data_IF_814909199092
#
_entry.id   IF_814909199092
#
_cell.length_a   1.000
_cell.length_b   1.000
_cell.length_c   1.000
_cell.angle_alpha   90.00
_cell.angle_beta   90.00
_cell.angle_gamma   90.00
#
_symmetry.space_group_name_H-M   'P 1'
#
loop_
_entity.id
_entity.type
_entity.pdbx_description
1 polymer ?
#
# COMPACT_ATOMS: atom_id res chain seq x y z
N UNK A 1 -30.98 -60.60 7.60
CA UNK A 1 -31.67 -60.31 6.55
C UNK A 1 -30.57 -59.23 6.45
N UNK A 2 -30.12 -58.50 5.39
CA UNK A 2 -29.23 -57.66 5.79
C UNK A 2 -30.12 -56.52 4.85
N UNK A 3 -30.22 -55.45 6.17
CA UNK A 3 -31.30 -54.16 5.92
C UNK A 3 -30.36 -52.92 5.23
N UNK A 4 -29.35 -53.42 4.64
CA UNK A 4 -28.06 -52.14 3.86
C UNK A 4 -28.63 -51.63 3.14
N UNK A 5 -28.53 -50.40 3.02
CA UNK A 5 -28.98 -49.60 1.57
C UNK A 5 -27.39 -50.15 0.87
N UNK A 6 -27.41 -50.94 0.00
CA UNK A 6 -26.14 -50.87 -0.32
C UNK A 6 -25.85 -50.07 -1.54
N UNK A 7 -26.88 -49.48 -2.63
CA UNK A 7 -26.66 -48.74 -3.64
C UNK A 7 -27.06 -47.30 -3.52
N UNK A 8 -26.10 -46.49 -2.60
CA UNK A 8 -26.11 -45.15 -2.46
C UNK A 8 -24.51 -44.97 -3.06
N UNK A 9 -24.33 -44.60 -4.32
CA UNK A 9 -23.29 -44.05 -5.63
C UNK A 9 -22.91 -42.68 -4.76
N UNK A 10 -21.03 -42.92 -4.57
CA UNK A 10 -20.79 -42.10 -4.26
C UNK A 10 -21.22 -40.30 -5.04
N UNK A 11 -21.42 -39.76 -4.53
CA UNK A 11 -22.43 -38.56 -5.17
C UNK A 11 -20.89 -37.05 -4.37
N UNK A 12 -20.18 -36.63 -5.48
CA UNK A 12 -19.78 -35.33 -4.60
C UNK A 12 -20.91 -34.05 -4.40
N UNK A 13 -20.50 -32.98 -3.60
CA UNK A 13 -21.52 -32.15 -3.32
C UNK A 13 -21.37 -31.00 -4.87
N UNK A 14 -20.57 -31.02 -5.18
CA UNK A 14 -20.57 -30.19 -6.38
C UNK A 14 -21.12 -30.58 -7.54
N UNK A 15 -21.48 -31.97 -7.55
CA UNK A 15 -22.20 -32.80 -9.19
C UNK A 15 -23.87 -32.13 -8.71
N UNK A 16 -23.96 -32.36 -7.15
CA UNK A 16 -25.59 -32.80 -7.19
C UNK A 16 -25.75 -31.61 -6.06
N UNK A 17 -26.56 -30.66 -5.95
CA UNK A 17 -27.70 -29.76 -5.15
C UNK A 17 -28.66 -31.10 -4.52
N UNK A 18 -28.76 -30.69 -2.87
CA UNK A 18 -29.64 -31.86 -2.13
C UNK A 18 -30.79 -32.47 -2.30
N UNK A 19 -30.44 -33.84 -2.99
CA UNK A 19 -31.63 -34.90 -3.31
C UNK A 19 -32.46 -35.51 -1.76
N UNK A 20 -33.97 -35.64 -2.37
CA UNK A 20 -34.53 -36.46 -1.66
C UNK A 20 -34.82 -37.70 -1.97
N UNK A 21 -34.48 -38.51 -1.65
CA UNK A 21 -34.48 -39.85 -2.15
C UNK A 21 -35.87 -40.91 -1.46
N UNK A 22 -36.72 -41.24 -2.49
CA UNK A 22 -37.71 -41.62 -2.21
C UNK A 22 -37.06 -43.84 -1.50
N UNK A 23 -37.48 -44.51 -0.69
CA UNK A 23 -37.30 -45.53 -0.23
C UNK A 23 -38.52 -46.34 -0.11
N UNK A 24 -38.81 -47.33 -1.40
CA UNK A 24 -39.72 -47.90 -1.63
C UNK A 24 -39.66 -49.82 -1.03
N UNK A 25 -40.56 -49.98 0.15
CA UNK A 25 -40.67 -51.25 0.37
C UNK A 25 -41.92 -51.74 0.19
N UNK A 26 -41.52 -53.37 -0.48
CA UNK A 26 -43.18 -54.04 -1.11
C UNK A 26 -42.81 -55.43 -0.59
N UNK A 27 -44.23 -55.79 0.03
CA UNK A 27 -44.10 -57.14 0.37
C UNK A 27 -44.88 -58.14 -0.31
N UNK A 28 -44.07 -58.97 -1.28
CA UNK A 28 -44.36 -60.06 -1.96
C UNK A 28 -44.85 -61.45 -0.88
N UNK A 29 -46.51 -62.00 -1.37
CA UNK A 29 -46.63 -63.39 -0.72
C UNK A 29 -47.45 -64.28 -1.98
N UNK A 30 -46.44 -64.70 -2.72
CA UNK A 30 -46.52 -65.49 -3.89
C UNK A 30 -47.96 -65.94 -3.56
N UNK A 31 -48.74 -65.86 -4.88
CA UNK A 31 -50.57 -66.17 -4.57
C UNK A 31 -51.72 -65.20 -4.27
N UNK A 32 -51.36 -64.20 -3.79
CA UNK A 32 -52.17 -62.61 -4.08
C UNK A 32 -51.64 -61.76 -4.89
N UNK A 33 -52.95 -61.15 -5.15
CA UNK A 33 -52.65 -59.90 -6.38
C UNK A 33 -52.93 -58.71 -5.69
N UNK A 34 -52.45 -58.51 -4.30
CA UNK A 34 -52.29 -57.39 -3.65
C UNK A 34 -51.48 -56.60 -3.06
N UNK A 35 -50.37 -55.91 -3.59
CA UNK A 35 -48.98 -55.48 -3.27
C UNK A 35 -49.40 -54.82 -2.20
N UNK A 36 -48.71 -55.10 -1.34
CA UNK A 36 -49.06 -53.86 -0.26
C UNK A 36 -47.30 -53.01 -0.15
N UNK A 37 -47.58 -52.06 -0.69
CA UNK A 37 -46.65 -50.98 -1.05
C UNK A 37 -46.40 -49.72 0.04
N UNK A 38 -45.60 -49.57 0.94
CA UNK A 38 -44.87 -48.77 1.87
C UNK A 38 -44.13 -47.95 1.04
N UNK A 39 -44.18 -46.39 1.55
CA UNK A 39 -43.03 -45.65 0.48
C UNK A 39 -42.83 -44.75 1.73
N UNK A 40 -41.53 -44.48 2.07
CA UNK A 40 -41.30 -43.65 3.14
C UNK A 40 -39.97 -42.89 2.30
N UNK A 41 -40.09 -40.99 2.42
CA UNK A 41 -39.07 -40.40 2.07
C UNK A 41 -38.23 -40.16 2.56
N UNK A 42 -37.47 -39.94 2.11
CA UNK A 42 -35.93 -40.38 2.84
C UNK A 42 -35.07 -39.22 2.10
N UNK A 43 -34.99 -37.92 2.97
CA UNK A 43 -33.97 -36.78 3.15
C UNK A 43 -32.67 -37.05 3.04
N UNK A 44 -31.75 -37.50 2.11
CA UNK A 44 -30.60 -37.39 2.07
C UNK A 44 -30.02 -35.88 1.76
N UNK A 45 -28.99 -35.37 2.64
CA UNK A 45 -27.68 -34.80 2.98
C UNK A 45 -26.40 -34.73 2.52
N UNK A 46 -26.10 -34.34 1.46
CA UNK A 46 -24.98 -34.73 0.82
C UNK A 46 -23.92 -33.33 1.65
N UNK A 47 -22.48 -34.33 2.70
CA UNK A 47 -21.87 -33.11 3.22
C UNK A 47 -20.66 -32.92 2.04
N UNK A 48 -20.65 -31.12 1.78
CA UNK A 48 -19.00 -30.66 1.67
C UNK A 48 -17.98 -30.92 1.98
N UNK A 49 -16.91 -31.28 1.57
CA UNK A 49 -15.66 -31.96 2.05
C UNK A 49 -14.63 -30.78 1.48
N UNK A 50 -13.77 -30.04 2.20
CA UNK A 50 -13.18 -29.03 1.29
C UNK A 50 -11.93 -29.35 0.92
N UNK A 51 -12.01 -29.39 -0.54
CA UNK A 51 -11.20 -30.02 -1.43
C UNK A 51 -10.79 -28.71 -2.81
N UNK A 52 -11.49 -27.86 -2.30
CA UNK A 52 -10.78 -26.35 -3.39
C UNK A 52 -10.32 -25.19 -2.35
N UNK A 53 -8.96 -25.00 -3.18
CA UNK A 53 -8.18 -23.81 -2.23
C UNK A 53 -8.65 -22.40 -2.76
N UNK A 54 -8.27 -21.44 -1.78
CA UNK A 54 -8.87 -19.59 -2.31
C UNK A 54 -7.83 -19.32 -2.88
N UNK A 55 -8.72 -19.28 -4.82
CA UNK A 55 -7.98 -18.41 -5.82
C UNK A 55 -8.18 -16.60 -6.29
N UNK A 56 -7.17 -16.23 -5.95
CA UNK A 56 -7.26 -15.11 -6.34
C UNK A 56 -7.91 -14.42 -7.80
N UNK A 57 -8.35 -13.49 -7.57
CA UNK A 57 -9.19 -12.91 -8.67
C UNK A 57 -8.24 -11.40 -9.19
N UNK A 58 -8.41 -11.04 -10.48
CA UNK A 58 -8.03 -9.86 -11.06
C UNK A 58 -6.19 -9.78 -10.72
N UNK A 59 -5.50 -11.05 -10.69
CA UNK A 59 -3.97 -10.70 -10.38
C UNK A 59 -3.45 -10.13 -11.67
N UNK A 60 -1.86 -9.38 -11.66
CA UNK A 60 -1.23 -9.34 -10.82
C UNK A 60 -1.81 -7.98 -10.05
N UNK A 61 -1.27 -7.77 -8.93
CA UNK A 61 -2.30 -6.02 -8.53
C UNK A 61 -0.89 -5.40 -8.16
N UNK A 62 -1.44 -4.17 -8.37
CA UNK A 62 -0.04 -2.94 -9.32
C UNK A 62 -1.29 -1.78 -8.68
N UNK A 63 -0.29 -1.10 -7.86
CA UNK A 63 -1.25 -0.15 -7.38
C UNK A 63 0.40 1.16 -7.36
N UNK A 64 -0.41 2.82 -6.95
CA UNK A 64 0.41 3.62 -6.36
C UNK A 64 -0.30 4.47 -5.56
N UNK A 65 0.63 4.74 -4.58
CA UNK A 65 0.04 5.45 -3.39
C UNK A 65 1.27 7.05 -2.87
N UNK A 66 0.55 7.99 -2.89
CA UNK A 66 1.49 9.43 -2.35
C UNK A 66 2.09 8.78 -1.14
N UNK A 67 3.45 9.36 -1.05
CA UNK A 67 3.75 9.19 0.64
C UNK A 67 3.19 9.94 1.91
N UNK A 68 2.56 11.42 1.57
CA UNK A 68 2.04 12.23 2.61
C UNK A 68 0.44 11.36 2.42
N UNK A 69 0.23 10.19 1.78
CA UNK A 69 -1.15 9.47 2.03
C UNK A 69 -1.30 9.21 3.86
N UNK A 70 -2.08 9.96 4.41
CA UNK A 70 -2.27 10.10 5.78
C UNK A 70 -2.37 8.31 6.55
N UNK A 71 -1.95 7.79 7.57
CA UNK A 71 -1.78 7.06 8.28
C UNK A 71 -3.72 6.46 8.64
N UNK A 72 -4.11 5.22 8.55
CA UNK A 72 -4.98 4.76 8.49
C UNK A 72 -6.32 4.47 7.38
N UNK A 73 -5.69 5.15 6.05
CA UNK A 73 -6.57 5.50 4.94
C UNK A 73 -6.41 4.36 4.08
N UNK A 74 -7.45 4.04 3.26
CA UNK A 74 -7.36 2.71 2.40
C UNK A 74 -6.69 3.06 1.75
N UNK A 75 -5.76 2.39 0.87
CA UNK A 75 -5.14 2.30 -0.39
C UNK A 75 -5.75 1.45 -1.43
N UNK A 76 -6.14 -0.12 -0.85
CA UNK A 76 -6.80 -0.59 -1.83
C UNK A 76 -7.92 -1.57 -1.32
N UNK A 77 -8.62 -1.89 -2.23
CA UNK A 77 -9.84 -2.45 -1.98
C UNK A 77 -10.16 -4.14 -2.69
N UNK A 78 -9.15 -3.96 -3.20
CA UNK A 78 -8.99 -4.84 -4.59
C UNK A 78 -8.56 -6.15 -3.98
N UNK A 79 -8.07 -6.59 -3.77
CA UNK A 79 -7.57 -7.90 -2.67
C UNK A 79 -8.53 -8.79 -2.60
N UNK A 80 -9.02 -9.91 -3.61
CA UNK A 80 -10.08 -10.82 -3.71
C UNK A 80 -9.30 -12.33 -3.54
N UNK A 81 -9.98 -13.32 -2.97
CA UNK A 81 -10.11 -14.51 -3.37
C UNK A 81 -10.93 -14.91 -3.40
N UNK A 82 -11.60 -16.39 -3.99
CA UNK A 82 -12.51 -17.24 -4.43
C UNK A 82 -12.24 -18.61 -4.16
N UNK A 83 -12.90 -19.00 -3.06
CA UNK A 83 -12.91 -20.08 -3.05
C UNK A 83 -14.42 -21.73 -3.69
N UNK A 84 -13.95 -22.28 -4.08
CA UNK A 84 -15.25 -22.80 -4.98
C UNK A 84 -15.68 -24.46 -4.10
N UNK A 85 -15.64 -24.48 -3.08
CA UNK A 85 -16.25 -24.91 -1.68
C UNK A 85 -18.01 -24.42 -1.41
N UNK A 86 -18.73 -24.86 -0.76
CA UNK A 86 -20.17 -24.98 -0.96
C UNK A 86 -20.08 -23.22 -0.13
N UNK A 87 -21.08 -22.74 -1.01
CA UNK A 87 -20.25 -21.35 -0.38
C UNK A 87 -21.46 -20.99 1.13
N UNK A 88 -21.17 -20.19 1.69
CA UNK A 88 -21.70 -19.99 3.27
C UNK A 88 -20.88 -20.74 4.10
N UNK A 89 -20.08 -21.45 4.21
CA UNK A 89 -19.35 -22.80 4.86
C UNK A 89 -18.01 -22.11 4.79
N UNK A 90 -17.55 -22.43 6.44
CA UNK A 90 -16.43 -22.74 6.03
C UNK A 90 -15.25 -23.16 5.35
N UNK A 91 -15.50 -23.96 4.41
CA UNK A 91 -14.85 -24.09 3.38
C UNK A 91 -14.63 -23.47 2.05
N UNK A 92 -15.51 -22.48 1.87
CA UNK A 92 -15.63 -21.67 1.14
C UNK A 92 -15.38 -20.12 1.70
N UNK A 93 -15.47 -19.85 3.09
CA UNK A 93 -14.88 -18.55 4.16
C UNK A 93 -13.67 -18.57 3.75
N UNK A 94 -12.95 -17.21 3.00
CA UNK A 94 -11.81 -16.77 3.03
C UNK A 94 -11.34 -15.73 4.26
N UNK A 95 -10.36 -16.12 4.89
CA UNK A 95 -9.42 -14.81 5.25
C UNK A 95 -8.38 -14.47 4.79
N UNK A 96 -7.72 -12.96 4.67
CA UNK A 96 -6.36 -12.82 4.37
C UNK A 96 -5.48 -11.78 5.35
N UNK A 97 -4.12 -12.28 4.96
CA UNK A 97 -3.09 -11.91 5.52
C UNK A 97 -2.12 -11.57 5.04
N UNK A 98 -1.13 -10.52 5.58
CA UNK A 98 0.05 -9.86 5.16
C UNK A 98 0.77 -10.91 5.68
N UNK A 99 1.65 -11.95 4.69
CA UNK A 99 2.68 -12.43 5.41
C UNK A 99 4.12 -12.13 5.32
N UNK A 100 4.19 -11.58 4.02
CA UNK A 100 5.65 -10.63 3.91
C UNK A 100 5.93 -9.78 3.15
N UNK A 101 6.71 -9.21 2.95
CA UNK A 101 7.09 -8.16 2.08
C UNK A 101 6.61 -7.02 2.71
N UNK A 102 6.65 -6.77 4.14
CA UNK A 102 6.11 -5.76 4.91
C UNK A 102 7.20 -5.79 6.37
N UNK A 103 8.27 -5.20 5.84
CA UNK A 103 9.38 -5.50 7.01
C UNK A 103 9.05 -4.32 8.45
N UNK A 104 8.75 -3.35 7.36
CA UNK A 104 9.13 -1.68 8.41
C UNK A 104 7.25 -1.36 9.45
N UNK A 105 5.99 -2.80 8.87
CA UNK A 105 4.54 -2.54 9.10
C UNK A 105 4.62 -1.16 8.67
N UNK A 106 4.80 -0.67 6.90
CA UNK A 106 4.22 0.36 6.32
C UNK A 106 2.81 0.09 6.08
N UNK A 107 2.65 -0.92 5.90
CA UNK A 107 0.67 -1.68 5.56
C UNK A 107 0.17 -2.36 6.33
N UNK A 108 -0.97 -2.82 6.86
CA UNK A 108 -1.83 -3.35 7.29
C UNK A 108 -3.06 -3.78 6.52
N UNK A 109 -3.75 -4.61 6.44
CA UNK A 109 -5.41 -5.21 7.03
C UNK A 109 -6.24 -4.85 7.61
N UNK A 110 -7.37 -3.56 7.24
CA UNK A 110 -8.15 -3.38 8.05
C UNK A 110 -9.21 -4.10 8.65
N UNK A 111 -9.42 -5.31 7.93
CA UNK A 111 -10.03 -6.37 8.09
C UNK A 111 -9.41 -7.22 7.21
N UNK A 112 -9.41 -8.44 7.94
CA UNK A 112 -8.86 -9.82 7.79
C UNK A 112 -9.95 -10.44 6.46
N UNK A 113 -11.28 -10.60 6.65
CA UNK A 113 -12.85 -10.53 5.90
C UNK A 113 -12.26 -9.89 4.14
N UNK A 114 -12.28 -8.70 4.91
CA UNK A 114 -12.19 -8.01 3.27
C UNK A 114 -11.39 -7.60 2.36
N UNK A 115 -10.11 -7.77 2.93
CA UNK A 115 -8.64 -7.71 2.50
C UNK A 115 -8.29 -6.16 1.34
N UNK A 116 -9.02 -5.11 2.94
CA UNK A 116 -8.54 -4.07 2.53
C UNK A 116 -6.71 -3.62 2.84
N UNK A 117 -6.33 -2.98 2.20
CA UNK A 117 -4.93 -2.45 2.95
C UNK A 117 -5.24 -1.23 2.64
N UNK A 118 -4.56 -0.47 4.33
CA UNK A 118 -4.16 0.48 4.85
C UNK A 118 -2.95 0.85 4.71
N UNK A 119 -2.94 2.13 5.14
CA UNK A 119 -1.22 3.06 5.14
C UNK A 119 -0.87 2.40 6.88
N UNK A 120 -0.49 1.79 7.59
CA UNK A 120 -0.05 1.86 8.72
C UNK A 120 1.16 2.43 9.68
N UNK A 121 2.19 2.96 8.76
CA UNK A 121 2.74 3.89 8.91
C UNK A 121 3.11 4.94 7.89
N UNK A 122 3.67 6.35 8.29
CA UNK A 122 4.06 7.13 7.77
C UNK A 122 5.18 6.14 6.15
N UNK A 123 4.56 7.25 5.12
CA UNK A 123 5.82 6.76 4.09
C UNK A 123 6.58 7.95 4.07
N UNK A 124 7.79 7.34 3.22
CA UNK A 124 8.95 8.25 3.30
C UNK A 124 9.48 7.89 2.07
N UNK A 125 9.17 8.94 0.82
CA UNK A 125 9.92 8.27 -0.94
C UNK A 125 11.47 8.56 -0.71
N UNK A 126 11.80 9.73 0.07
CA UNK A 126 12.80 10.18 -0.11
C UNK A 126 14.33 9.29 1.18
N UNK A 127 13.56 8.85 1.73
CA UNK A 127 14.80 8.03 3.15
C UNK A 127 14.10 6.59 3.18
N UNK A 128 13.19 6.41 2.53
CA UNK A 128 12.52 5.12 2.60
C UNK A 128 11.93 3.92 1.57
N UNK A 129 11.82 3.05 1.72
CA UNK A 129 11.46 1.85 0.35
C UNK A 129 9.90 2.63 -0.44
N UNK A 130 10.83 3.23 -2.44
CA UNK A 130 10.03 3.69 -2.65
C UNK A 130 9.00 2.08 -3.52
N UNK A 131 9.40 0.75 -3.47
CA UNK A 131 8.32 -0.42 -3.56
C UNK A 131 8.32 -1.07 -3.01
N UNK A 132 7.57 -1.37 -2.24
CA UNK A 132 6.53 -2.67 -1.32
C UNK A 132 6.02 -3.76 -2.40
N UNK A 133 6.61 -5.27 -1.97
CA UNK A 133 6.00 -6.34 -2.48
C UNK A 133 5.35 -7.10 -1.40
N UNK A 134 4.43 -6.33 -1.21
CA UNK A 134 3.41 -7.58 0.08
C UNK A 134 3.19 -9.06 -0.30
N UNK A 135 3.60 -10.10 0.07
CA UNK A 135 2.99 -11.01 0.06
C UNK A 135 1.75 -11.53 0.78
N UNK A 136 0.20 -11.47 0.08
CA UNK A 136 -1.06 -11.42 0.59
C UNK A 136 -0.97 -13.40 0.57
N UNK A 137 -1.63 -13.58 1.82
CA UNK A 137 -2.69 -15.37 2.04
C UNK A 137 -3.94 -14.94 2.01
N UNK A 138 -4.36 -15.56 1.35
CA UNK A 138 -5.89 -15.96 1.20
C UNK A 138 -6.05 -17.46 2.01
N UNK A 139 -6.40 -17.68 2.72
CA UNK A 139 -7.15 -19.31 3.61
C UNK A 139 -8.12 -19.54 3.89
N UNK A 140 -8.57 -20.80 3.33
CA UNK A 140 -10.20 -21.07 4.02
C UNK A 140 -10.03 -21.33 5.40
N UNK A 141 -11.30 -21.90 5.98
CA UNK A 141 -11.47 -21.98 7.23
C UNK A 141 -12.09 -23.90 7.41
N UNK A 142 -12.04 -24.55 6.38
CA UNK A 142 -12.62 -26.04 6.01
C UNK A 142 -11.66 -27.08 7.22
N UNK A 143 -12.44 -27.62 7.00
CA UNK A 143 -12.08 -28.97 7.99
C UNK A 143 -12.17 -30.46 7.16
N UNK A 144 -11.24 -31.60 7.29
CA UNK A 144 -10.05 -31.49 8.49
C UNK A 144 -8.99 -30.66 7.85
N UNK A 145 -8.83 -30.36 6.54
CA UNK A 145 -8.08 -29.73 6.56
C UNK A 145 -8.04 -28.17 5.88
N UNK A 146 -7.25 -26.74 6.40
CA UNK A 146 -7.44 -26.19 5.54
C UNK A 146 -6.24 -25.60 4.38
N UNK A 147 -6.79 -25.06 3.08
CA UNK A 147 -5.71 -24.53 2.35
C UNK A 147 -5.82 -23.23 2.36
N UNK A 148 -4.88 -22.85 1.35
CA UNK A 148 -4.06 -21.66 1.24
C UNK A 148 -3.60 -21.18 -0.02
N UNK A 149 -3.85 -20.00 -0.19
CA UNK A 149 -2.91 -19.29 -1.67
C UNK A 149 -2.41 -18.36 -1.68
N UNK A 150 -1.17 -18.21 -1.97
CA UNK A 150 -0.24 -17.27 -2.10
C UNK A 150 0.04 -15.79 -3.39
N UNK A 151 -0.44 -14.38 -2.92
CA UNK A 151 -0.68 -13.91 -4.50
C UNK A 151 0.64 -12.74 -3.37
N UNK A 152 1.12 -11.77 -4.76
CA UNK A 152 1.56 -10.21 -4.16
C UNK A 152 0.82 -9.53 -4.82
N UNK A 153 1.00 -8.43 -3.65
CA UNK A 153 0.68 -6.93 -4.11
C UNK A 153 1.72 -5.95 -4.09
N UNK A 154 1.97 -5.04 -5.31
CA UNK A 154 2.96 -4.45 -5.53
C UNK A 154 2.35 -2.76 -5.35
N UNK A 155 2.94 -2.22 -4.45
CA UNK A 155 2.94 -1.08 -3.81
C UNK A 155 4.10 -0.04 -4.56
N UNK A 156 3.92 0.99 -5.27
CA UNK A 156 4.68 1.99 -5.69
C UNK A 156 4.71 3.41 -4.83
N UNK A 157 5.43 4.11 -4.31
CA UNK A 157 5.25 5.30 -3.71
C UNK A 157 5.51 6.12 -4.72
N UNK A 158 4.97 7.42 -4.38
CA UNK A 158 5.23 8.53 -5.20
C UNK A 158 5.90 9.62 -4.18
N UNK A 159 6.83 10.32 -4.90
CA UNK A 159 7.18 11.46 -4.50
C UNK A 159 6.25 12.63 -4.53
N UNK A 160 6.13 13.66 -3.21
CA UNK A 160 5.57 14.60 -3.21
C UNK A 160 6.34 15.89 -3.16
N UNK A 161 5.96 16.79 -2.77
CA UNK A 161 6.44 18.32 -2.85
C UNK A 161 6.64 18.42 -0.96
N UNK A 162 7.75 17.74 -0.13
CA UNK A 162 7.54 17.76 1.29
C UNK A 162 8.97 18.14 1.80
N UNK A 163 9.76 17.96 1.00
CA UNK A 163 11.44 18.54 1.86
C UNK A 163 11.66 19.76 1.27
N UNK A 164 12.13 20.80 1.80
CA UNK A 164 12.67 22.12 1.82
C UNK A 164 14.16 21.96 1.34
N UNK A 165 14.55 23.28 0.17
CA UNK A 165 15.80 23.18 -0.20
C UNK A 165 16.41 23.71 0.96
N UNK A 166 18.22 23.14 0.85
CA UNK A 166 18.68 23.07 1.88
C UNK A 166 20.52 23.82 1.24
N UNK A 167 20.96 24.68 1.96
CA UNK A 167 22.22 25.21 1.51
C UNK A 167 23.16 24.19 1.98
N UNK A 168 24.23 23.89 0.99
CA UNK A 168 25.61 22.81 1.25
C UNK A 168 26.49 23.32 2.44
N UNK A 169 26.28 24.44 2.97
CA UNK A 169 27.08 24.88 4.07
C UNK A 169 26.53 26.11 4.78
N UNK A 170 25.88 25.94 5.95
CA UNK A 170 25.65 26.92 6.49
C UNK A 170 26.31 28.73 6.77
N UNK A 171 27.57 28.74 6.18
CA UNK A 171 28.34 29.77 5.64
C UNK A 171 29.22 29.55 4.70
N UNK A 172 28.68 30.57 3.80
CA UNK A 172 29.93 30.87 2.82
C UNK A 172 30.99 32.05 2.59
N UNK A 173 32.08 32.02 2.44
CA UNK A 173 33.05 33.25 2.81
C UNK A 173 33.53 33.18 1.56
N UNK A 174 34.11 34.67 1.22
CA UNK A 174 34.61 34.80 0.20
C UNK A 174 35.27 36.81 0.67
N UNK A 175 36.66 36.77 -0.16
CA UNK A 175 36.63 38.15 0.19
C UNK A 175 36.98 38.96 -1.01
N UNK A 176 36.20 39.92 -1.54
CA UNK A 176 36.06 40.68 -2.50
C UNK A 176 37.24 42.29 -2.75
N UNK A 177 38.11 42.55 -3.26
CA UNK A 177 39.15 44.11 -3.06
C UNK A 177 37.68 45.08 -3.56
N UNK A 178 37.69 46.29 -3.06
CA UNK A 178 37.77 47.68 -3.77
C UNK A 178 37.98 48.03 -5.20
N UNK A 179 39.13 47.22 -5.31
CA UNK A 179 39.66 47.67 -6.81
C UNK A 179 39.28 47.02 -7.65
N UNK A 180 38.40 45.93 -7.53
CA UNK A 180 37.10 45.51 -8.11
C UNK A 180 36.29 46.51 -9.07
N UNK A 181 36.44 46.42 -10.47
CA UNK A 181 35.42 47.64 -11.24
C UNK A 181 34.29 47.32 -11.03
N UNK A 182 34.18 48.37 -9.87
CA UNK A 182 32.33 48.69 -9.91
C UNK A 182 31.82 49.32 -10.73
N UNK A 183 31.44 49.09 -11.66
CA UNK A 183 30.36 50.37 -12.78
C UNK A 183 29.29 49.98 -12.43
N UNK A 184 28.84 51.24 -11.87
CA UNK A 184 27.40 51.55 -11.10
C UNK A 184 26.73 50.50 -10.18
N UNK A 185 25.94 49.99 -9.71
CA UNK A 185 25.26 49.61 -8.26
C UNK A 185 25.43 48.10 -8.55
N UNK A 186 26.27 47.72 -9.69
CA UNK A 186 26.15 45.75 -9.29
C UNK A 186 27.78 45.53 -9.42
N UNK A 187 28.39 45.02 -8.58
CA UNK A 187 29.38 44.14 -8.16
C UNK A 187 29.27 42.96 -9.59
N UNK A 188 29.97 43.13 -10.62
CA UNK A 188 30.66 42.05 -11.40
C UNK A 188 31.41 41.05 -11.57
N UNK A 189 31.62 40.80 -10.73
CA UNK A 189 32.87 39.93 -10.05
C UNK A 189 32.22 38.73 -9.78
N UNK A 190 32.76 37.38 -10.23
CA UNK A 190 31.98 36.04 -9.59
C UNK A 190 32.63 36.49 -8.14
N UNK A 191 32.06 36.39 -7.24
CA UNK A 191 32.36 35.75 -6.17
C UNK A 191 33.18 34.45 -5.57
N UNK A 192 33.99 34.38 -5.63
CA UNK A 192 34.94 33.67 -5.72
C UNK A 192 35.12 32.94 -4.22
N UNK A 193 34.21 32.20 -3.52
CA UNK A 193 34.13 31.46 -2.50
C UNK A 193 34.80 29.87 -2.36
N UNK A 194 35.82 29.81 -1.25
CA UNK A 194 36.04 28.44 -1.24
C UNK A 194 35.03 27.45 -1.93
N UNK A 195 33.82 27.35 -1.95
CA UNK A 195 33.18 26.03 -2.97
C UNK A 195 31.85 26.97 -3.70
N UNK A 196 31.38 27.02 -4.99
CA UNK A 196 30.19 27.39 -4.69
C UNK A 196 29.17 27.71 -4.00
N UNK A 197 28.44 28.85 -4.19
CA UNK A 197 27.22 28.90 -3.08
C UNK A 197 25.82 28.02 -3.67
N UNK A 198 25.38 26.73 -2.79
CA UNK A 198 24.79 25.63 -3.91
C UNK A 198 24.00 25.25 -2.74
N UNK A 199 21.96 25.10 -2.77
CA UNK A 199 21.22 24.28 -2.50
C UNK A 199 20.68 23.42 -3.13
N UNK A 200 20.33 22.36 -2.43
CA UNK A 200 19.56 21.20 -3.25
C UNK A 200 18.15 20.80 -2.62
N UNK A 201 17.29 20.58 -3.28
CA UNK A 201 16.44 20.19 -2.59
C UNK A 201 16.24 18.32 -2.96
N UNK A 202 15.18 17.86 -2.14
CA UNK A 202 15.55 15.98 -2.31
C UNK A 202 14.67 15.17 -3.05
N UNK A 203 13.07 16.12 -3.03
CA UNK A 203 12.39 15.76 -4.25
C UNK A 203 12.31 15.29 -5.71
N UNK A 204 11.98 14.18 -5.99
CA UNK A 204 12.75 13.44 -7.49
C UNK A 204 11.56 14.43 -8.67
N UNK A 205 11.56 15.29 -9.20
CA UNK A 205 11.06 16.16 -10.65
C UNK A 205 9.89 16.72 -10.68
N UNK A 206 9.35 16.63 -9.17
CA UNK A 206 8.00 17.50 -9.06
C UNK A 206 8.51 19.04 -8.89
N UNK A 207 9.46 19.26 -8.98
CA UNK A 207 10.14 20.95 -9.40
C UNK A 207 10.82 21.37 -8.28
N UNK A 208 11.88 22.17 -7.97
CA UNK A 208 12.39 23.27 -7.69
C UNK A 208 14.03 23.62 -8.34
N UNK A 209 13.31 24.39 -9.51
CA UNK A 209 14.42 25.47 -10.03
C UNK A 209 14.76 26.35 -9.25
N UNK A 210 15.70 26.14 -8.32
CA UNK A 210 16.10 26.76 -7.12
C UNK A 210 16.14 28.31 -7.66
N UNK A 211 15.63 28.88 -7.03
CA UNK A 211 16.30 30.86 -7.19
C UNK A 211 16.75 31.28 -5.92
N UNK A 212 17.47 32.03 -6.64
CA UNK A 212 18.95 32.57 -5.52
C UNK A 212 18.62 34.16 -5.48
N UNK A 213 18.39 35.11 -4.02
CA UNK A 213 18.48 36.44 -3.74
C UNK A 213 19.09 36.87 -2.26
N UNK A 214 19.83 37.63 -2.55
CA UNK A 214 20.23 38.46 -1.55
C UNK A 214 19.15 39.04 -0.90
N UNK A 215 19.02 39.06 0.24
CA UNK A 215 17.71 39.69 1.73
C UNK A 215 18.70 41.05 2.44
N UNK A 216 19.91 40.44 2.21
CA UNK A 216 20.10 41.56 3.58
C UNK A 216 21.69 41.90 2.85
N UNK A 217 21.72 43.29 3.01
CA UNK A 217 23.47 43.87 3.03
C UNK A 217 23.66 45.30 4.20
N UNK A 218 24.24 44.49 4.87
CA UNK A 218 24.91 45.90 5.80
C UNK A 218 25.76 46.82 5.04
N UNK A 219 24.94 48.22 4.80
CA UNK A 219 26.04 49.52 5.15
C UNK A 219 26.50 50.01 6.24
N UNK A 220 27.75 49.62 6.35
CA UNK A 220 28.90 50.04 7.09
C UNK A 220 28.74 51.49 7.03
N UNK A 221 28.11 52.42 7.70
CA UNK A 221 28.33 54.21 7.28
C UNK A 221 29.57 54.06 7.75
N UNK A 222 30.38 55.08 7.09
CA UNK A 222 32.24 55.10 7.43
C UNK A 222 32.38 55.58 8.82
N UNK A 223 32.69 56.23 9.66
CA UNK A 223 33.81 56.68 10.33
C UNK A 223 33.32 58.26 10.54
N UNK A 224 32.82 59.23 11.14
CA UNK A 224 32.62 60.83 10.97
C UNK A 224 34.05 61.19 11.18
N UNK A 225 35.06 61.27 10.21
CA UNK A 225 36.16 61.94 10.22
C UNK A 225 35.83 63.66 10.35
N UNK A 226 36.00 64.21 11.79
CA UNK A 226 35.46 65.32 12.43
C UNK A 226 37.08 65.92 12.92
N UNK A 227 38.22 66.32 12.15
CA UNK A 227 39.11 67.09 12.25
C UNK A 227 39.63 67.18 11.13
N UNK A 228 40.03 68.34 10.92
CA UNK A 228 40.42 69.66 11.09
C UNK A 228 40.71 70.71 10.62
N UNK A 229 40.29 72.10 11.06
CA UNK A 229 41.18 73.32 10.52
C UNK A 229 40.98 74.23 9.21
N UNK A 230 40.52 75.49 9.24
CA UNK A 230 41.19 76.85 9.03
C UNK A 230 41.12 77.60 8.16
N UNK A 231 40.67 79.30 8.26
CA UNK A 231 41.02 80.34 7.79
C UNK A 231 40.47 80.46 6.35
N UNK A 232 40.02 81.52 5.62
CA UNK A 232 40.56 83.14 6.19
C UNK A 232 39.38 84.30 5.93
N UNK A 233 39.68 85.71 6.34
CA UNK A 233 39.51 86.88 6.35
C UNK A 233 38.37 87.63 6.20
N UNK A 234 37.73 88.61 6.90
CA UNK A 234 37.01 89.60 6.73
C UNK A 234 36.91 90.37 5.33
N UNK A 235 36.56 91.88 5.22
CA UNK A 235 35.49 92.06 5.81
C UNK A 235 34.15 92.57 5.52
N UNK A 236 32.86 93.35 6.28
CA UNK A 236 32.72 94.74 5.94
C UNK A 236 31.89 94.88 7.72
#
# INVERSE_FOLDING_TARGET
>A
MDNSLSDINYFRHEDIDDRTVSIKVSKSLEDLVDREEAFLPVTVYIQDVNDHAPEFQNVPYHLEVDELTPVGLTVFRGVHAIDRDKPNTPNSDVTYAIVGGNENNSFALSDPLEGIIVINKPLDFDHGPREYRLEIQARDHGSPESFQSLTSVTIRVKDADDQNPVFTRQVYKTNVTEAAVITGARLRVKLQTDAPVHAFDQDLGINAPLRYSIIHGERRRPPSSSTRTASSLLPS
#
